data_IF_325410687881
#
_entry.id   IF_325410687881
#
_cell.length_a   1.000
_cell.length_b   1.000
_cell.length_c   1.000
_cell.angle_alpha   90.00
_cell.angle_beta   90.00
_cell.angle_gamma   90.00
#
_symmetry.space_group_name_H-M   'P 1'
#
loop_
_entity.id
_entity.type
_entity.pdbx_description
1 polymer ?
#
# COMPACT_ATOMS: atom_id res chain seq x y z
N UNK A 1 20.96 -1.96 -1.84
CA UNK A 1 21.38 -0.60 -2.08
C UNK A 1 23.04 -0.73 -0.89
N UNK A 2 23.96 -0.96 -1.84
CA UNK A 2 25.29 -1.00 -1.41
C UNK A 2 25.85 0.32 -1.05
N UNK A 3 26.46 0.79 0.39
CA UNK A 3 27.19 1.68 0.84
C UNK A 3 28.40 1.29 0.75
N UNK A 4 29.10 2.71 -0.37
CA UNK A 4 30.84 2.27 -0.29
C UNK A 4 31.41 3.65 1.40
N UNK A 5 32.45 3.24 1.78
CA UNK A 5 32.92 3.78 2.78
C UNK A 5 33.59 4.98 1.78
N UNK A 6 33.43 6.60 2.30
CA UNK A 6 34.40 7.23 1.79
C UNK A 6 35.34 8.40 2.84
N UNK A 7 36.29 8.36 2.57
CA UNK A 7 37.31 9.54 3.17
C UNK A 7 36.52 10.81 3.29
N UNK A 8 36.36 11.21 5.14
CA UNK A 8 35.61 12.26 5.85
C UNK A 8 35.80 13.52 4.91
N UNK A 9 36.86 14.23 4.41
CA UNK A 9 37.46 15.04 3.83
C UNK A 9 36.81 15.56 2.49
N UNK A 10 36.41 14.30 1.70
CA UNK A 10 35.15 14.17 0.82
C UNK A 10 34.26 15.15 0.70
N UNK A 11 33.52 14.89 1.93
CA UNK A 11 31.92 15.55 2.61
C UNK A 11 31.87 17.26 1.93
N UNK A 12 32.95 17.46 2.17
CA UNK A 12 33.25 19.67 1.66
C UNK A 12 33.12 19.63 0.29
N UNK A 13 33.03 18.85 -0.50
CA UNK A 13 33.53 19.04 -1.90
C UNK A 13 32.76 18.37 -2.86
N UNK A 14 31.23 18.01 -1.92
CA UNK A 14 30.67 17.51 -2.80
C UNK A 14 30.00 18.27 -4.11
N UNK A 15 29.88 17.24 -5.08
CA UNK A 15 28.84 17.60 -6.78
C UNK A 15 28.04 16.82 -6.76
N UNK A 16 27.24 17.32 -7.30
CA UNK A 16 26.24 16.34 -8.36
C UNK A 16 26.91 14.86 -9.15
N UNK A 17 26.64 13.60 -8.56
CA UNK A 17 27.29 12.84 -9.76
C UNK A 17 27.03 13.11 -11.26
N UNK A 18 27.73 13.11 -12.33
CA UNK A 18 26.85 12.62 -13.76
C UNK A 18 26.76 11.63 -14.29
N UNK A 19 26.93 10.39 -13.35
CA UNK A 19 25.70 9.73 -13.30
C UNK A 19 25.41 8.79 -12.21
N UNK A 20 24.09 8.56 -11.72
CA UNK A 20 23.80 7.98 -10.61
C UNK A 20 24.41 6.43 -10.53
N UNK A 21 24.81 5.81 -10.34
CA UNK A 21 25.06 4.45 -9.84
C UNK A 21 24.49 3.48 -9.18
N UNK A 22 24.63 2.53 -9.04
CA UNK A 22 23.63 1.23 -8.06
C UNK A 22 24.20 1.04 -6.62
N UNK A 23 25.10 2.18 -6.45
CA UNK A 23 25.93 2.32 -5.12
C UNK A 23 25.66 3.39 -4.97
N UNK A 24 25.55 4.42 -3.83
CA UNK A 24 25.88 5.51 -3.09
C UNK A 24 26.72 5.31 -1.93
N UNK A 25 27.21 6.44 -2.40
CA UNK A 25 28.55 7.19 -1.49
C UNK A 25 27.72 7.87 -0.19
N UNK A 26 28.65 8.39 0.60
CA UNK A 26 28.17 9.08 1.55
C UNK A 26 28.29 10.63 1.04
N UNK A 27 28.64 10.58 0.20
CA UNK A 27 28.71 12.17 -1.04
C UNK A 27 27.50 12.28 -1.24
N UNK A 28 27.38 11.07 -2.15
CA UNK A 28 26.25 10.84 -2.98
C UNK A 28 24.54 11.46 -2.48
N UNK A 29 24.36 10.64 -0.96
CA UNK A 29 23.87 10.77 -0.34
C UNK A 29 23.51 12.24 0.20
N UNK A 30 24.89 13.31 0.22
CA UNK A 30 25.14 14.32 1.07
C UNK A 30 24.08 14.85 0.07
N UNK A 31 24.77 14.85 -1.11
CA UNK A 31 24.10 15.54 -2.50
C UNK A 31 21.91 15.62 -2.35
N UNK A 32 21.82 14.29 -2.46
CA UNK A 32 20.54 13.86 -2.51
C UNK A 32 19.95 14.35 -1.26
N UNK A 33 20.43 14.31 -0.32
CA UNK A 33 19.51 14.38 1.44
C UNK A 33 19.40 15.91 1.62
N UNK A 34 20.25 16.68 1.25
CA UNK A 34 20.04 18.25 1.42
C UNK A 34 20.21 18.80 2.54
N UNK A 35 21.40 17.71 3.08
CA UNK A 35 21.98 17.79 4.36
C UNK A 35 22.75 19.30 4.94
N UNK A 36 22.37 19.79 5.79
CA UNK A 36 22.93 21.12 6.25
C UNK A 36 24.41 21.34 6.70
N UNK A 37 24.68 22.05 5.83
CA UNK A 37 26.20 23.09 5.91
C UNK A 37 26.02 24.19 6.33
N UNK A 38 26.55 25.10 7.46
CA UNK A 38 26.71 26.15 7.87
C UNK A 38 25.31 26.68 8.81
N UNK A 39 25.38 26.85 10.20
CA UNK A 39 24.81 27.00 11.05
C UNK A 39 25.06 28.64 10.89
N UNK A 40 23.86 29.43 10.38
CA UNK A 40 23.75 30.15 10.51
C UNK A 40 22.64 31.36 9.72
N UNK A 41 21.73 31.85 10.40
CA UNK A 41 21.07 32.96 10.33
C UNK A 41 21.70 33.93 9.72
N UNK A 42 21.93 34.68 8.57
CA UNK A 42 22.12 35.79 7.85
C UNK A 42 21.20 36.84 8.09
N UNK A 43 21.46 38.10 8.64
CA UNK A 43 19.95 38.95 7.95
C UNK A 43 19.86 39.75 6.66
N UNK A 44 18.80 39.29 6.52
CA UNK A 44 17.79 39.60 4.93
C UNK A 44 18.63 38.70 4.08
N UNK A 45 18.79 37.46 4.58
CA UNK A 45 19.16 36.46 3.55
C UNK A 45 17.82 35.28 3.49
N UNK A 46 17.12 34.87 2.43
CA UNK A 46 16.76 33.58 2.66
C UNK A 46 16.82 32.88 3.24
N UNK A 47 16.14 31.89 4.26
CA UNK A 47 16.16 30.59 5.29
C UNK A 47 16.86 29.70 4.40
N UNK A 48 18.14 29.55 4.95
CA UNK A 48 18.55 28.02 4.42
C UNK A 48 18.48 27.14 3.94
N UNK A 49 17.20 26.25 4.68
CA UNK A 49 16.08 25.68 4.79
C UNK A 49 14.43 25.73 4.24
N UNK A 50 13.71 24.85 3.71
CA UNK A 50 14.71 23.43 2.72
C UNK A 50 15.60 24.22 1.78
N UNK A 51 16.91 23.60 1.39
CA UNK A 51 17.30 24.20 0.18
C UNK A 51 16.07 24.11 -0.77
N UNK A 52 15.89 24.76 -1.94
CA UNK A 52 15.70 24.72 -3.28
C UNK A 52 16.73 23.86 -4.05
N UNK A 53 15.62 22.41 -4.26
CA UNK A 53 16.89 21.55 -5.37
C UNK A 53 16.17 21.64 -6.82
N UNK A 54 17.82 21.98 -7.56
CA UNK A 54 17.29 22.15 -9.04
C UNK A 54 16.38 20.71 -9.65
N UNK A 55 15.12 20.93 -10.00
CA UNK A 55 14.39 19.76 -10.52
C UNK A 55 15.46 19.16 -12.01
N UNK A 56 15.06 18.00 -11.80
CA UNK A 56 15.41 17.07 -12.55
C UNK A 56 15.56 17.58 -14.10
N UNK A 57 16.32 17.49 -15.63
CA UNK A 57 16.40 17.77 -16.51
C UNK A 57 15.62 17.54 -17.56
N UNK A 58 15.34 15.88 -17.40
CA UNK A 58 14.40 14.75 -17.44
C UNK A 58 13.82 14.64 -16.48
N UNK A 59 12.43 14.78 -16.72
CA UNK A 59 11.49 14.22 -15.45
C UNK A 59 10.14 14.23 -15.64
N UNK A 60 9.87 13.48 -15.38
CA UNK A 60 7.77 12.72 -15.49
C UNK A 60 6.76 13.99 -14.95
N UNK A 61 5.68 14.45 -15.61
CA UNK A 61 5.05 15.46 -15.40
C UNK A 61 3.18 14.86 -15.48
N UNK A 62 3.58 14.01 -15.97
CA UNK A 62 1.98 13.63 -16.53
C UNK A 62 1.71 13.02 -15.18
N UNK A 63 2.04 12.19 -14.09
CA UNK A 63 1.95 11.70 -12.90
C UNK A 63 2.63 12.46 -11.79
N UNK A 64 2.56 13.67 -12.01
CA UNK A 64 2.97 14.95 -11.03
C UNK A 64 2.57 14.90 -9.59
N UNK A 65 3.26 14.90 -8.59
CA UNK A 65 3.48 14.76 -7.18
C UNK A 65 3.90 16.13 -6.60
N UNK A 66 4.56 17.29 -6.90
CA UNK A 66 4.95 18.07 -6.49
C UNK A 66 5.07 19.30 -7.59
N UNK A 67 5.10 20.88 -7.52
CA UNK A 67 5.66 21.70 -8.20
C UNK A 67 6.82 22.14 -7.83
N UNK A 68 7.58 22.69 -8.68
CA UNK A 68 8.77 23.55 -8.73
C UNK A 68 8.14 24.97 -7.84
N UNK A 69 9.24 25.26 -6.93
CA UNK A 69 8.80 27.19 -6.06
C UNK A 69 10.44 27.82 -6.75
N UNK A 70 9.83 29.15 -6.71
CA UNK A 70 10.91 30.48 -7.15
C UNK A 70 11.05 30.19 -8.26
N UNK A 71 12.24 30.30 -8.82
CA UNK A 71 12.55 30.33 -10.05
C UNK A 71 12.63 29.10 -10.90
N UNK A 72 11.66 28.36 -10.64
CA UNK A 72 11.00 26.96 -11.09
C UNK A 72 9.40 26.89 -10.65
N UNK A 73 8.82 28.15 -10.71
CA UNK A 73 7.24 28.11 -10.48
C UNK A 73 6.28 27.85 -11.68
N UNK A 74 5.85 26.63 -11.12
CA UNK A 74 4.73 26.03 -12.06
C UNK A 74 5.47 24.98 -12.97
N UNK A 75 7.03 24.52 -12.56
CA UNK A 75 7.30 23.25 -13.58
C UNK A 75 6.75 22.46 -12.89
N UNK A 76 6.21 21.14 -13.31
CA UNK A 76 5.89 19.66 -12.55
C UNK A 76 7.06 18.81 -12.41
N UNK A 77 7.20 17.64 -11.40
CA UNK A 77 7.93 16.79 -10.88
C UNK A 77 6.89 15.61 -10.63
N UNK A 78 6.72 14.51 -11.40
CA UNK A 78 6.41 13.52 -11.01
C UNK A 78 6.89 12.10 -11.08
N UNK A 79 6.32 10.92 -10.66
CA UNK A 79 6.87 10.12 -10.88
C UNK A 79 6.58 9.05 -11.70
N UNK A 80 6.92 8.02 -13.01
CA UNK A 80 6.42 7.61 -14.22
C UNK A 80 6.20 6.11 -13.54
N UNK A 81 5.07 5.79 -14.59
CA UNK A 81 4.81 4.39 -14.01
C UNK A 81 5.86 2.94 -14.20
N UNK A 82 6.71 3.37 -14.97
CA UNK A 82 7.82 2.15 -14.79
C UNK A 82 8.62 2.61 -13.70
N UNK A 83 8.69 4.12 -13.27
CA UNK A 83 9.34 4.18 -11.81
C UNK A 83 8.74 3.61 -10.92
N UNK A 84 7.52 3.82 -10.57
CA UNK A 84 6.53 3.23 -9.61
C UNK A 84 6.80 1.64 -9.39
N UNK A 85 6.91 1.11 -10.63
CA UNK A 85 7.26 -0.18 -10.25
C UNK A 85 8.33 -0.69 -9.46
N UNK A 86 9.00 0.41 -9.33
CA UNK A 86 10.11 -0.13 -8.05
C UNK A 86 10.25 0.13 -6.66
N UNK A 87 8.72 0.30 -6.57
CA UNK A 87 7.94 0.93 -5.45
C UNK A 87 8.61 2.52 -4.80
N UNK A 88 8.01 2.72 -3.91
CA UNK A 88 8.51 4.63 -3.81
C UNK A 88 8.21 4.65 -2.07
N UNK A 89 9.31 5.10 -1.42
CA UNK A 89 9.26 5.61 0.33
C UNK A 89 9.59 6.78 0.47
N UNK A 90 8.42 7.50 1.16
CA UNK A 90 8.15 8.62 1.58
C UNK A 90 8.62 9.00 3.12
N UNK A 91 9.90 9.57 3.29
CA UNK A 91 10.27 9.54 4.45
C UNK A 91 10.34 10.92 5.03
N UNK A 92 10.18 11.47 6.12
CA UNK A 92 9.73 12.53 6.97
C UNK A 92 8.74 12.86 8.41
N UNK A 93 9.07 13.89 9.16
CA UNK A 93 8.42 13.74 10.39
C UNK A 93 6.45 14.36 9.93
N UNK A 94 5.83 14.49 11.12
CA UNK A 94 4.69 14.84 10.75
C UNK A 94 4.31 16.00 10.28
N UNK A 95 3.39 16.67 9.50
CA UNK A 95 3.50 17.80 8.88
C UNK A 95 4.75 18.00 7.76
N UNK A 96 5.33 17.12 6.91
CA UNK A 96 6.28 17.30 5.71
C UNK A 96 5.98 16.99 4.60
N UNK A 97 4.22 16.45 4.48
CA UNK A 97 3.74 16.48 3.27
C UNK A 97 3.63 15.56 2.60
N UNK A 98 3.91 14.36 3.32
CA UNK A 98 3.99 13.06 3.03
C UNK A 98 2.25 12.32 2.38
N UNK A 99 1.33 12.90 2.87
CA UNK A 99 -0.12 12.94 2.65
C UNK A 99 -0.22 13.48 1.71
N UNK A 100 0.40 14.61 1.43
CA UNK A 100 -0.07 15.59 0.21
C UNK A 100 0.23 14.76 -0.84
N UNK A 101 2.06 14.04 -1.01
CA UNK A 101 2.42 13.50 -1.94
C UNK A 101 1.62 12.70 -2.26
N UNK A 102 1.41 11.45 -1.36
CA UNK A 102 0.16 10.42 -1.75
C UNK A 102 -0.81 11.13 -2.11
N UNK A 103 -1.53 12.20 -1.54
CA UNK A 103 -3.24 12.35 -2.23
C UNK A 103 -2.25 12.73 -4.06
N UNK A 104 -1.98 13.49 -4.44
CA UNK A 104 -1.76 14.03 -5.83
C UNK A 104 -1.39 12.39 -6.74
N UNK A 105 -0.27 11.50 -6.33
CA UNK A 105 -0.04 10.52 -7.05
C UNK A 105 -1.56 9.60 -7.23
N UNK A 106 -2.32 9.53 -5.96
CA UNK A 106 -3.41 8.49 -6.21
C UNK A 106 -4.51 9.98 -6.83
N UNK A 107 -4.49 10.83 -6.88
CA UNK A 107 -5.35 11.47 -7.79
C UNK A 107 -4.92 11.34 -9.25
N UNK A 108 -3.72 11.70 -9.38
CA UNK A 108 -2.56 11.51 -10.64
C UNK A 108 -3.58 9.98 -11.56
N UNK A 109 -3.61 9.31 -10.58
CA UNK A 109 -3.79 7.74 -10.98
C UNK A 109 -5.42 7.36 -11.64
N UNK A 110 -5.83 7.98 -10.21
CA UNK A 110 -7.83 8.28 -10.92
C UNK A 110 -7.76 8.70 -12.08
N UNK A 111 -7.19 10.04 -12.07
CA UNK A 111 -7.60 11.30 -13.05
C UNK A 111 -7.48 10.32 -14.64
N UNK A 112 -5.92 9.33 -14.84
CA UNK A 112 -5.40 8.53 -15.89
C UNK A 112 -6.57 7.04 -16.17
N UNK A 113 -7.62 6.49 -15.32
CA UNK A 113 -8.04 5.68 -14.65
C UNK A 113 -7.53 4.50 -14.46
N UNK A 114 -6.41 4.69 -13.43
CA UNK A 114 -5.53 3.32 -13.09
C UNK A 114 -5.88 2.86 -11.41
N UNK A 115 -6.32 2.07 -11.74
CA UNK A 115 -6.50 1.26 -10.35
C UNK A 115 -5.78 2.14 -8.77
N UNK A 116 -6.81 2.08 -8.30
CA UNK A 116 -5.72 2.91 -6.93
C UNK A 116 -6.14 1.68 -5.38
N UNK A 117 -5.26 1.07 -4.94
CA UNK A 117 -5.95 0.83 -3.17
C UNK A 117 -5.35 1.63 -1.97
N UNK A 118 -5.64 2.35 -1.64
CA UNK A 118 -4.97 3.15 0.01
C UNK A 118 -6.09 2.65 0.60
N UNK A 119 -4.87 2.49 1.99
CA UNK A 119 -4.69 2.25 3.41
C UNK A 119 -4.56 3.07 4.21
N UNK A 120 -5.15 4.14 5.14
CA UNK A 120 -5.31 4.59 5.80
C UNK A 120 -5.72 4.38 7.15
N UNK A 121 -5.26 4.18 8.47
CA UNK A 121 -4.90 4.45 9.35
C UNK A 121 -5.92 5.59 10.00
N UNK A 122 -5.45 6.58 9.80
CA UNK A 122 -6.01 8.01 10.27
C UNK A 122 -7.45 8.75 9.54
N UNK A 123 -7.92 8.20 8.45
CA UNK A 123 -8.91 8.39 7.69
C UNK A 123 -9.14 10.18 6.80
N UNK A 124 -7.63 11.03 7.58
CA UNK A 124 -7.61 12.15 6.47
C UNK A 124 -7.58 12.12 5.67
N UNK A 125 -6.33 11.08 4.78
CA UNK A 125 -6.22 10.79 3.53
C UNK A 125 -7.16 10.47 2.62
N UNK A 126 -7.92 9.44 3.41
CA UNK A 126 -9.14 8.80 2.56
C UNK A 126 -10.22 9.97 2.48
N UNK A 127 -10.40 10.65 2.92
CA UNK A 127 -11.59 11.93 3.43
C UNK A 127 -11.44 12.35 2.06
N UNK A 128 -9.60 13.35 2.07
CA UNK A 128 -9.46 14.25 1.01
C UNK A 128 -9.45 13.70 -0.49
N UNK A 129 -9.04 12.37 -0.22
CA UNK A 129 -9.00 12.16 -1.89
C UNK A 129 -10.62 11.89 -2.17
N UNK A 130 -11.23 11.26 -1.14
CA UNK A 130 -12.85 11.01 -1.92
C UNK A 130 -13.76 12.40 -2.19
N UNK A 131 -12.91 13.44 -1.60
CA UNK A 131 -13.52 14.80 -2.10
C UNK A 131 -13.11 15.17 -3.36
N UNK A 132 -11.96 14.54 -4.04
CA UNK A 132 -11.75 14.74 -4.97
C UNK A 132 -11.79 13.82 -6.32
N UNK A 133 -12.25 12.75 -6.16
CA UNK A 133 -12.57 12.28 -7.26
C UNK A 133 -13.28 12.79 -7.94
N UNK A 134 -13.47 12.19 -9.36
CA UNK A 134 -14.24 12.83 -10.47
C UNK A 134 -15.79 12.46 -10.53
N UNK A 135 -16.85 13.05 -10.65
CA UNK A 135 -18.04 12.67 -10.53
C UNK A 135 -18.28 11.19 -11.38
N UNK A 136 -17.73 11.35 -12.60
CA UNK A 136 -18.09 10.02 -13.61
C UNK A 136 -17.42 8.94 -12.81
N UNK A 137 -16.85 8.58 -12.05
CA UNK A 137 -15.91 7.53 -11.39
C UNK A 137 -16.41 7.40 -9.95
N UNK A 138 -17.38 7.70 -9.45
CA UNK A 138 -18.11 7.47 -8.14
C UNK A 138 -18.61 5.67 -8.50
N UNK A 139 -19.17 5.26 -8.95
CA UNK A 139 -19.64 3.66 -9.57
C UNK A 139 -18.19 3.21 -8.95
N UNK A 140 -16.79 3.72 -9.54
CA UNK A 140 -15.77 2.38 -9.32
C UNK A 140 -15.09 2.60 -7.24
N UNK A 141 -15.60 3.27 -6.93
CA UNK A 141 -15.21 3.59 -5.34
C UNK A 141 -15.72 2.61 -4.54
N UNK A 142 -14.89 1.98 -3.67
CA UNK A 142 -15.49 1.01 -2.92
C UNK A 142 -15.00 1.89 -1.60
N UNK A 143 -15.30 1.84 -0.89
CA UNK A 143 -14.65 2.18 0.69
C UNK A 143 -14.93 1.15 1.65
N UNK A 144 -14.08 0.51 2.50
CA UNK A 144 -14.06 -0.24 3.52
C UNK A 144 -13.84 0.33 4.73
N UNK A 145 -14.65 0.50 5.69
CA UNK A 145 -14.46 1.24 6.91
C UNK A 145 -15.01 0.71 7.90
N UNK A 146 -14.71 -0.21 9.16
CA UNK A 146 -15.14 -1.16 9.97
C UNK A 146 -16.03 -0.18 10.80
N UNK A 147 -15.69 0.44 11.29
CA UNK A 147 -16.36 1.97 11.92
C UNK A 147 -17.32 2.44 11.25
N UNK A 148 -17.92 2.11 9.87
CA UNK A 148 -19.41 2.77 9.61
C UNK A 148 -20.11 1.74 9.87
N UNK A 149 -21.30 2.60 10.25
CA UNK A 149 -22.72 1.66 10.87
C UNK A 149 -23.14 0.68 9.32
N UNK A 150 -22.42 1.26 7.98
CA UNK A 150 -22.96 0.25 6.92
C UNK A 150 -21.75 -0.11 6.41
N UNK A 151 -21.02 -1.25 7.31
CA UNK A 151 -19.58 -1.42 6.43
C UNK A 151 -19.65 -2.26 5.37
N UNK A 152 -18.79 -2.45 4.33
CA UNK A 152 -18.72 -3.34 3.16
C UNK A 152 -18.42 -4.37 4.15
N UNK A 153 -19.14 -5.38 4.01
CA UNK A 153 -18.61 -7.17 3.97
C UNK A 153 -17.36 -7.89 3.11
N UNK A 154 -16.42 -8.03 3.75
CA UNK A 154 -15.44 -8.87 2.88
C UNK A 154 -15.49 -10.53 3.43
N UNK A 155 -15.78 -11.10 2.22
CA UNK A 155 -15.45 -12.83 2.61
C UNK A 155 -13.87 -12.94 2.16
N UNK A 156 -13.02 -13.48 3.17
CA UNK A 156 -11.58 -13.63 2.29
C UNK A 156 -11.45 -15.40 1.88
N UNK A 157 -12.19 -15.84 1.99
CA UNK A 157 -13.11 -17.18 1.66
C UNK A 157 -13.70 -17.20 0.32
N UNK A 158 -13.98 -16.32 -0.14
CA UNK A 158 -14.88 -16.02 -1.30
C UNK A 158 -14.30 -16.53 -2.54
N UNK A 159 -13.12 -16.07 -3.13
CA UNK A 159 -12.27 -16.61 -4.24
C UNK A 159 -11.99 -18.64 -4.23
N UNK A 160 -12.11 -18.95 -2.98
CA UNK A 160 -12.18 -20.39 -3.03
C UNK A 160 -13.26 -21.18 -3.64
N UNK A 161 -14.27 -20.20 -3.64
CA UNK A 161 -15.74 -20.68 -3.73
C UNK A 161 -16.20 -20.44 -4.80
N UNK A 162 -16.17 -19.38 -5.18
CA UNK A 162 -16.06 -18.67 -6.89
C UNK A 162 -15.40 -19.96 -7.86
N UNK A 163 -14.29 -20.29 -7.30
CA UNK A 163 -13.27 -21.21 -8.29
C UNK A 163 -14.20 -22.48 -8.27
N UNK A 164 -15.40 -22.77 -7.50
CA UNK A 164 -15.78 -23.95 -7.50
C UNK A 164 -17.09 -23.77 -8.51
N UNK A 165 -17.64 -22.96 -8.16
CA UNK A 165 -19.23 -22.88 -8.24
C UNK A 165 -19.35 -22.22 -10.12
N UNK A 166 -18.12 -22.06 -11.25
CA UNK A 166 -18.92 -21.47 -12.06
C UNK A 166 -19.53 -20.45 -12.35
N UNK A 167 -19.24 -19.39 -11.13
CA UNK A 167 -19.86 -17.87 -11.06
C UNK A 167 -19.27 -17.61 -11.51
N UNK A 168 -19.44 -16.53 -12.70
CA UNK A 168 -18.67 -15.15 -12.95
C UNK A 168 -19.20 -14.54 -11.75
N UNK A 169 -17.77 -13.65 -10.81
CA UNK A 169 -18.67 -12.55 -10.31
C UNK A 169 -18.98 -11.62 -10.37
N UNK A 170 -20.03 -11.10 -9.89
CA UNK A 170 -20.83 -9.90 -10.52
C UNK A 170 -20.36 -8.53 -10.62
N UNK A 171 -18.81 -8.27 -9.95
CA UNK A 171 -18.01 -7.17 -9.78
C UNK A 171 -17.25 -7.42 -11.30
N UNK A 172 -17.60 -6.69 -12.27
CA UNK A 172 -16.13 -6.89 -13.55
C UNK A 172 -15.24 -6.52 -13.29
N UNK A 173 -14.39 -7.02 -12.47
CA UNK A 173 -13.09 -6.67 -12.57
C UNK A 173 -12.06 -8.22 -13.20
N UNK A 174 -12.09 -8.37 -13.87
CA UNK A 174 -11.29 -10.09 -14.32
C UNK A 174 -9.89 -10.21 -13.32
N UNK A 175 -9.75 -10.47 -12.20
CA UNK A 175 -8.67 -10.92 -12.36
C UNK A 175 -8.33 -13.02 -13.33
N UNK A 176 -8.06 -12.09 -14.50
CA UNK A 176 -7.66 -13.50 -15.06
C UNK A 176 -6.83 -14.76 -14.60
N UNK A 177 -7.01 -15.83 -13.68
CA UNK A 177 -6.03 -15.88 -13.15
C UNK A 177 -6.75 -17.33 -12.16
N UNK A 178 -7.10 -18.67 -12.05
CA UNK A 178 -7.40 -19.99 -11.76
C UNK A 178 -8.15 -19.33 -10.58
N UNK A 179 -9.25 -20.10 -10.17
CA UNK A 179 -9.84 -20.08 -8.66
C UNK A 179 -8.69 -20.50 -7.61
N UNK A 180 -8.28 -20.00 -6.45
CA UNK A 180 -7.11 -20.09 -5.54
C UNK A 180 -7.73 -21.76 -4.47
N UNK A 181 -6.53 -22.19 -4.85
CA UNK A 181 -7.29 -23.83 -4.03
C UNK A 181 -7.57 -23.56 -2.37
N UNK A 182 -8.61 -24.33 -1.91
CA UNK A 182 -9.55 -23.39 -0.71
C UNK A 182 -7.94 -23.82 0.43
N UNK A 183 -6.85 -24.86 0.15
CA UNK A 183 -6.08 -24.72 1.22
C UNK A 183 -4.99 -23.14 1.01
N UNK A 184 -4.78 -22.72 -0.44
CA UNK A 184 -4.07 -21.62 -0.20
C UNK A 184 -4.75 -20.74 0.56
N UNK A 185 -6.24 -20.24 -0.07
CA UNK A 185 -7.01 -19.11 0.95
C UNK A 185 -6.81 -19.27 2.57
N UNK A 186 -7.35 -20.68 2.60
CA UNK A 186 -7.51 -21.08 4.25
C UNK A 186 -6.01 -20.59 4.75
N UNK A 187 -4.95 -20.92 4.45
CA UNK A 187 -3.52 -20.93 4.73
C UNK A 187 -3.18 -19.41 4.56
N UNK A 188 -3.64 -18.21 4.04
CA UNK A 188 -3.22 -16.99 3.43
C UNK A 188 -4.23 -16.33 4.93
N UNK A 189 -5.20 -16.81 5.48
CA UNK A 189 -6.24 -16.15 6.51
C UNK A 189 -5.73 -16.76 7.51
N UNK A 190 -5.02 -17.83 7.55
CA UNK A 190 -4.53 -18.50 9.22
C UNK A 190 -3.20 -17.98 9.13
N UNK A 191 -2.54 -17.69 7.94
CA UNK A 191 -0.90 -16.80 8.36
C UNK A 191 -1.45 -15.31 8.75
N UNK A 192 -2.34 -14.72 8.17
CA UNK A 192 -3.43 -12.99 8.77
C UNK A 192 -3.59 -13.43 10.22
N UNK A 193 -4.53 -13.86 10.79
CA UNK A 193 -4.51 -14.65 11.82
C UNK A 193 -3.49 -14.68 13.17
N UNK A 194 -2.37 -15.65 12.74
CA UNK A 194 -0.89 -16.16 13.21
C UNK A 194 -0.25 -14.71 13.20
N UNK A 195 0.05 -13.64 12.69
CA UNK A 195 0.20 -12.23 12.52
C UNK A 195 -0.03 -11.46 13.63
N UNK A 196 -0.92 -11.68 13.78
CA UNK A 196 -1.97 -10.67 14.38
C UNK A 196 -2.39 -10.85 15.80
N UNK A 197 -1.94 -12.42 16.20
CA UNK A 197 -2.19 -13.18 17.62
C UNK A 197 -1.09 -13.83 17.90
N UNK A 198 -0.25 -13.48 17.39
CA UNK A 198 1.44 -14.80 17.82
C UNK A 198 1.58 -14.34 19.26
N UNK A 199 1.05 -13.84 20.16
CA UNK A 199 1.46 -14.09 21.40
C UNK A 199 0.09 -14.86 22.31
N UNK A 200 -0.43 -15.25 21.29
CA UNK A 200 -1.88 -16.57 21.89
C UNK A 200 -1.86 -17.39 20.81
N UNK A 201 -0.68 -17.41 20.60
CA UNK A 201 -0.64 -18.37 19.17
C UNK A 201 -0.09 -19.62 19.28
N UNK A 202 -0.71 -20.63 19.52
CA UNK A 202 -0.09 -22.36 20.14
C UNK A 202 -0.78 -23.30 19.01
N UNK A 203 0.23 -24.39 19.33
CA UNK A 203 -0.16 -25.74 18.35
C UNK A 203 -0.66 -26.38 17.92
N UNK A 204 -2.04 -26.41 18.80
CA UNK A 204 -3.08 -26.60 18.90
C UNK A 204 -4.08 -25.71 18.38
N UNK A 205 -4.06 -24.32 18.61
CA UNK A 205 -5.14 -23.35 17.69
C UNK A 205 -4.54 -23.62 16.29
N UNK A 206 -3.56 -23.67 15.70
CA UNK A 206 -3.02 -23.70 14.71
C UNK A 206 -3.47 -24.92 13.93
N UNK A 207 -3.50 -26.38 14.47
CA UNK A 207 -4.34 -27.51 13.93
C UNK A 207 -5.62 -27.36 13.49
N UNK A 208 -6.47 -26.87 14.90
CA UNK A 208 -8.34 -26.61 14.90
C UNK A 208 -8.50 -25.62 13.70
N UNK A 209 -7.13 -23.99 13.94
CA UNK A 209 -8.16 -23.41 12.67
C UNK A 209 -7.36 -23.46 11.39
N UNK A 210 -6.38 -24.32 10.97
CA UNK A 210 -6.10 -24.72 9.83
C UNK A 210 -7.24 -25.72 9.51
N UNK A 211 -7.77 -26.97 9.77
CA UNK A 211 -8.99 -27.78 9.92
C UNK A 211 -10.01 -26.77 9.24
N UNK A 212 -10.58 -26.34 10.42
CA UNK A 212 -11.58 -25.06 10.25
C UNK A 212 -11.80 -24.62 8.89
N UNK A 213 -10.73 -23.58 8.83
CA UNK A 213 -10.80 -22.60 7.96
C UNK A 213 -11.39 -22.94 6.33
N UNK A 214 -10.26 -24.57 5.96
CA UNK A 214 -10.41 -25.33 5.24
C UNK A 214 -11.56 -25.77 5.18
N UNK A 215 -12.08 -26.32 6.00
CA UNK A 215 -13.29 -26.72 6.12
C UNK A 215 -14.65 -25.80 5.35
N UNK A 216 -14.27 -24.41 5.46
CA UNK A 216 -15.05 -23.23 5.59
C UNK A 216 -15.05 -22.51 3.93
N UNK A 217 -13.04 -22.79 4.12
CA UNK A 217 -13.57 -22.60 2.23
C UNK A 217 -13.82 -23.59 1.40
N UNK A 218 -13.85 -24.89 1.92
CA UNK A 218 -14.49 -25.99 1.02
C UNK A 218 -15.83 -26.42 1.09
N UNK A 219 -16.46 -25.50 2.25
CA UNK A 219 -18.03 -24.93 1.96
C UNK A 219 -18.61 -23.54 1.37
N UNK A 220 -19.69 -24.28 0.16
CA UNK A 220 -20.33 -22.35 -0.87
C UNK A 220 -20.77 -22.02 -0.02
N UNK A 221 -20.71 -20.76 -0.05
CA UNK A 221 -21.41 -19.74 1.17
C UNK A 221 -21.11 -19.26 2.22
N UNK A 222 -19.97 -20.62 2.73
CA UNK A 222 -19.74 -20.16 4.34
C UNK A 222 -18.58 -18.66 4.21
N UNK A 223 -18.80 -18.63 5.41
CA UNK A 223 -17.89 -17.11 5.94
C UNK A 223 -16.87 -17.62 6.99
N UNK A 224 -16.12 -16.73 7.24
CA UNK A 224 -15.55 -16.96 8.70
C UNK A 224 -16.37 -16.35 10.07
N UNK A 225 -16.98 -15.79 10.14
CA UNK A 225 -18.11 -15.69 11.19
C UNK A 225 -19.20 -17.05 11.34
N UNK A 226 -18.82 -18.02 10.55
CA UNK A 226 -19.11 -19.54 10.64
C UNK A 226 -18.10 -20.13 11.70
N UNK A 227 -17.04 -19.86 11.63
CA UNK A 227 -15.99 -20.26 12.49
C UNK A 227 -16.50 -20.75 13.66
N UNK A 228 -16.75 -19.67 15.12
CA UNK A 228 -17.03 -19.97 16.10
C UNK A 228 -18.54 -20.99 15.95
N UNK A 229 -19.51 -21.11 15.33
CA UNK A 229 -20.01 -22.48 14.90
C UNK A 229 -19.74 -23.52 14.81
N UNK A 230 -19.27 -23.49 13.68
CA UNK A 230 -18.16 -24.87 13.49
C UNK A 230 -17.40 -25.63 14.47
N UNK A 231 -16.50 -24.44 15.24
CA UNK A 231 -15.69 -25.17 16.74
C UNK A 231 -16.89 -25.65 17.97
N UNK A 232 -17.59 -24.84 18.25
CA UNK A 232 -18.74 -24.80 19.08
C UNK A 232 -20.03 -25.59 19.05
N UNK A 233 -20.60 -25.81 17.82
CA UNK A 233 -21.86 -26.32 17.68
C UNK A 233 -21.45 -27.63 17.05
N UNK A 234 -21.65 -28.74 17.42
CA UNK A 234 -21.83 -30.28 17.11
C UNK A 234 -22.43 -30.73 15.57
N UNK A 235 -24.07 -29.86 15.81
CA UNK A 235 -24.82 -30.45 15.27
C UNK A 235 -24.70 -29.50 13.77
N UNK A 236 -24.23 -27.97 13.88
CA UNK A 236 -23.20 -27.46 12.60
C UNK A 236 -22.87 -28.18 11.85
N UNK A 237 -21.71 -28.47 12.99
CA UNK A 237 -20.17 -29.13 12.60
C UNK A 237 -20.30 -30.74 11.78
N UNK A 238 -21.32 -31.31 12.41
CA UNK A 238 -22.04 -32.79 11.46
C UNK A 238 -22.10 -31.96 9.91
N UNK A 239 -23.39 -31.39 9.86
CA UNK A 239 -24.04 -31.02 8.69
C UNK A 239 -22.94 -30.37 7.55
N UNK A 240 -22.13 -29.47 7.90
CA UNK A 240 -20.64 -29.18 7.23
C UNK A 240 -19.97 -30.65 6.71
N UNK A 241 -19.24 -31.07 7.78
CA UNK A 241 -18.71 -32.06 7.53
C UNK A 241 -18.96 -33.03 6.44
N UNK A 242 -20.57 -33.61 6.92
CA UNK A 242 -21.38 -34.37 5.52
C UNK A 242 -21.91 -33.33 4.38
N UNK A 243 -21.49 -32.32 4.33
CA UNK A 243 -21.78 -31.90 3.01
C UNK A 243 -20.32 -31.55 1.72
N UNK A 244 -19.14 -31.37 2.93
CA UNK A 244 -17.78 -31.40 2.24
C UNK A 244 -17.18 -32.72 1.12
N UNK A 245 -17.62 -33.70 1.49
CA UNK A 245 -17.35 -34.69 1.30
C UNK A 245 -15.84 -35.40 1.73
N UNK A 246 -15.83 -35.31 3.19
CA UNK A 246 -14.41 -35.63 3.88
C UNK A 246 -15.32 -36.68 4.94
#
# INVERSE_FOLDING_TARGET
MRARTEHPARLDGVRRPWRAGLELGAGEIVAMAGWPVGEGALPATPSAHPRVLALPQARETQRAFATGVADQAGERLGISIGDALYHTVLLGPTGAGKSTALAHLALADIHAGRGVLLIDPKTDLVADILARIPEQRRSDVVVIDPTSSRPVGINPLARAQTARSGALSPVGGGVLGGGASPELVADTVLATLKGVFAESWGVRVEQVLSAALVTLARTPGATLVDLPLLLTNPAFRQRLIAASGA
#
